data_IF_662769825601
#
_entry.id   IF_662769825601
#
_cell.length_a   1.000
_cell.length_b   1.000
_cell.length_c   1.000
_cell.angle_alpha   90.00
_cell.angle_beta   90.00
_cell.angle_gamma   90.00
#
_symmetry.space_group_name_H-M   'P 1'
#
loop_
_entity.id
_entity.type
_entity.pdbx_description
1 polymer ?
#
# COMPACT_ATOMS: atom_id res chain seq x y z
N UNK A 1 -0.16 21.21 -4.39
CA UNK A 1 0.58 19.60 -3.98
C UNK A 1 0.46 19.61 -2.79
N UNK A 2 0.98 20.68 -1.63
CA UNK A 2 1.14 20.46 -0.29
C UNK A 2 -0.12 20.03 0.33
N UNK A 3 -1.55 20.71 -0.10
CA UNK A 3 -2.68 21.07 0.58
C UNK A 3 -2.92 19.49 0.53
N UNK A 4 -2.97 18.90 -0.81
CA UNK A 4 -3.35 17.48 -0.90
C UNK A 4 -2.55 16.50 -0.22
N UNK A 5 -1.23 16.70 0.37
CA UNK A 5 -0.61 16.07 1.11
C UNK A 5 -0.68 15.75 2.56
N UNK A 6 -0.99 17.20 2.73
CA UNK A 6 -1.79 17.17 3.92
C UNK A 6 -2.94 16.66 4.47
N UNK A 7 -3.71 15.93 3.45
CA UNK A 7 -4.70 15.01 3.62
C UNK A 7 -4.81 13.62 3.09
N UNK A 8 -3.78 13.07 2.08
CA UNK A 8 -3.85 11.71 2.20
C UNK A 8 -2.56 11.06 2.80
N UNK A 9 -1.94 12.16 3.54
CA UNK A 9 -0.77 11.37 4.79
C UNK A 9 0.60 10.75 4.44
N UNK A 10 0.60 10.05 2.80
CA UNK A 10 1.45 9.38 1.96
C UNK A 10 2.36 10.20 0.49
N UNK A 11 3.08 10.50 0.54
CA UNK A 11 4.00 10.69 -0.47
C UNK A 11 5.43 10.05 -0.65
N UNK A 12 5.68 9.39 -2.31
CA UNK A 12 6.67 9.33 -2.05
C UNK A 12 8.05 10.08 -2.29
N UNK A 13 8.90 9.86 -1.30
CA UNK A 13 10.11 10.80 -1.36
C UNK A 13 10.54 11.56 -2.62
N UNK A 14 10.91 10.74 -3.98
CA UNK A 14 11.12 11.19 -4.80
C UNK A 14 10.20 12.21 -5.89
N UNK A 15 9.20 12.51 -5.19
CA UNK A 15 8.08 13.49 -5.51
C UNK A 15 8.13 14.69 -4.84
N UNK A 16 9.56 14.80 -3.70
CA UNK A 16 9.36 15.88 -3.07
C UNK A 16 10.60 17.00 -3.94
N UNK A 17 9.89 18.66 -4.38
CA UNK A 17 10.84 19.08 -4.97
C UNK A 17 10.36 19.00 -6.27
N UNK A 18 10.05 17.71 -7.01
CA UNK A 18 9.74 17.98 -8.23
C UNK A 18 8.00 17.48 -8.59
N UNK A 19 7.21 18.14 -7.67
CA UNK A 19 5.70 18.17 -8.09
C UNK A 19 5.10 18.91 -9.30
N UNK A 20 5.88 19.28 -10.78
CA UNK A 20 5.58 19.75 -11.22
C UNK A 20 6.32 19.16 -12.58
N UNK A 21 6.54 18.04 -12.44
CA UNK A 21 7.40 17.05 -13.36
C UNK A 21 6.17 16.05 -14.07
N UNK A 22 6.01 15.76 -15.14
CA UNK A 22 5.47 15.00 -15.81
C UNK A 22 5.15 13.37 -15.14
N UNK A 23 6.54 13.13 -15.08
CA UNK A 23 6.74 11.64 -14.03
C UNK A 23 5.77 11.54 -12.91
N UNK A 24 6.31 12.42 -11.97
CA UNK A 24 4.89 12.54 -10.58
C UNK A 24 3.61 12.82 -11.14
N UNK A 25 2.81 13.69 -11.76
CA UNK A 25 1.96 13.64 -12.81
C UNK A 25 1.22 11.90 -12.92
N UNK A 26 2.18 11.71 -13.56
CA UNK A 26 1.40 10.15 -14.30
C UNK A 26 1.53 9.18 -12.75
N UNK A 27 2.46 8.94 -12.15
CA UNK A 27 2.53 8.14 -10.90
C UNK A 27 1.14 8.89 -9.51
N UNK A 28 0.84 10.28 -9.64
CA UNK A 28 0.09 10.93 -8.97
C UNK A 28 -1.75 10.20 -9.58
N UNK A 29 -1.67 10.61 -11.28
CA UNK A 29 -2.79 9.67 -11.35
C UNK A 29 -3.30 8.33 -11.53
N UNK A 30 -2.05 6.99 -10.95
CA UNK A 30 -2.79 6.35 -10.46
C UNK A 30 -3.65 6.14 -9.16
N UNK A 31 -3.28 7.09 -7.84
CA UNK A 31 -4.20 7.52 -7.00
C UNK A 31 -5.17 8.41 -7.46
N UNK A 32 -5.19 8.86 -8.17
CA UNK A 32 -6.53 9.30 -8.99
C UNK A 32 -7.26 9.84 -9.96
N UNK A 33 -7.15 8.50 -10.56
CA UNK A 33 -8.03 8.37 -11.96
C UNK A 33 -8.86 8.88 -12.36
N UNK A 34 -8.69 9.04 -13.58
CA UNK A 34 -9.91 9.60 -14.21
C UNK A 34 -11.04 8.43 -14.52
N UNK A 35 -12.62 8.85 -14.07
CA UNK A 35 -13.78 8.08 -13.92
C UNK A 35 -13.80 6.95 -14.93
N UNK A 36 -13.55 7.52 -15.84
CA UNK A 36 -13.73 6.82 -17.49
C UNK A 36 -12.78 5.23 -17.00
N UNK A 37 -11.81 5.70 -17.01
CA UNK A 37 -10.60 4.38 -16.79
C UNK A 37 -10.91 3.27 -15.11
N UNK A 38 -11.62 4.36 -14.26
CA UNK A 38 -11.93 3.06 -12.88
C UNK A 38 -13.62 2.53 -13.83
N UNK A 39 -14.74 3.06 -14.84
CA UNK A 39 -15.54 1.96 -15.32
C UNK A 39 -14.83 1.39 -15.94
N UNK A 40 -14.01 1.74 -17.11
CA UNK A 40 -13.49 0.00 -18.13
C UNK A 40 -12.70 -0.85 -17.18
N UNK A 41 -12.27 -0.61 -16.06
CA UNK A 41 -11.23 -1.25 -14.93
C UNK A 41 -12.38 -2.32 -14.14
N UNK A 42 -13.75 -1.90 -13.74
CA UNK A 42 -14.42 -2.46 -13.14
C UNK A 42 -15.29 -3.38 -14.02
N UNK A 43 -15.39 -3.21 -15.17
CA UNK A 43 -16.09 -3.49 -16.64
C UNK A 43 -15.14 -5.23 -16.99
N UNK A 44 -13.66 -4.94 -16.98
CA UNK A 44 -12.99 -6.14 -17.24
C UNK A 44 -12.63 -6.27 -16.04
N UNK A 45 -12.53 -6.24 -14.86
CA UNK A 45 -12.30 -6.81 -13.38
C UNK A 45 -12.75 -8.43 -13.51
N UNK A 46 -14.58 -8.79 -13.96
CA UNK A 46 -14.77 -10.26 -13.56
C UNK A 46 -14.05 -10.84 -14.40
N UNK A 47 -13.86 -10.56 -15.52
CA UNK A 47 -12.54 -11.37 -16.81
C UNK A 47 -11.52 -11.44 -16.18
N UNK A 48 -10.53 -10.69 -15.84
CA UNK A 48 -8.51 -10.67 -15.46
C UNK A 48 -8.67 -10.76 -13.64
N UNK A 49 -9.99 -10.72 -13.24
CA UNK A 49 -9.68 -10.96 -11.44
C UNK A 49 -9.35 -13.07 -11.78
N UNK A 50 -10.04 -13.36 -12.03
CA UNK A 50 -9.95 -15.33 -11.73
C UNK A 50 -8.69 -15.38 -12.68
N UNK A 51 -8.16 -15.17 -14.10
CA UNK A 51 -6.38 -14.99 -14.20
C UNK A 51 -5.58 -14.94 -13.14
N UNK A 52 -5.55 -13.86 -12.97
CA UNK A 52 -4.75 -12.71 -11.66
C UNK A 52 -4.74 -13.85 -10.84
N UNK A 53 -5.94 -14.63 -9.99
CA UNK A 53 -5.81 -15.41 -8.93
C UNK A 53 -5.31 -16.38 -9.35
N UNK A 54 -5.50 -17.31 -10.15
CA UNK A 54 -5.04 -18.07 -10.44
C UNK A 54 -3.51 -18.50 -10.89
N UNK A 55 -3.33 -17.83 -11.61
CA UNK A 55 -1.51 -17.38 -12.21
C UNK A 55 -0.40 -16.48 -11.16
N UNK A 56 -1.03 -15.72 -10.89
CA UNK A 56 -0.35 -14.51 -10.05
C UNK A 56 -0.46 -15.14 -8.73
N UNK A 57 -1.45 -14.74 -8.05
CA UNK A 57 -1.54 -14.64 -6.88
C UNK A 57 -1.19 -16.01 -6.14
N UNK A 58 -1.70 -17.28 -6.63
CA UNK A 58 -1.28 -18.59 -6.34
C UNK A 58 0.78 -19.08 -6.02
N UNK A 59 1.18 -18.28 -6.84
CA UNK A 59 2.48 -18.42 -7.25
C UNK A 59 3.40 -17.47 -5.73
N UNK A 60 2.79 -16.60 -4.92
CA UNK A 60 3.10 -15.78 -3.84
C UNK A 60 2.50 -16.51 -2.41
N UNK A 61 1.76 -17.26 -2.90
CA UNK A 61 0.86 -18.43 -1.61
C UNK A 61 1.60 -18.08 -0.44
N UNK A 62 2.72 -19.01 -1.15
CA UNK A 62 3.77 -19.18 0.72
C UNK A 62 4.28 -17.84 1.20
N UNK A 63 4.77 -16.97 0.37
CA UNK A 63 5.34 -15.69 1.11
C UNK A 63 3.88 -15.19 2.09
N UNK A 64 2.95 -15.16 1.29
CA UNK A 64 1.32 -14.89 2.39
C UNK A 64 1.27 -16.11 3.56
N UNK A 65 1.29 -17.42 3.45
CA UNK A 65 1.29 -17.69 4.93
C UNK A 65 2.46 -17.08 5.93
N UNK A 66 3.56 -16.91 4.74
CA UNK A 66 5.13 -16.90 6.23
C UNK A 66 4.75 -15.06 6.93
N UNK A 67 4.30 -14.49 5.84
CA UNK A 67 3.55 -13.42 6.68
C UNK A 67 2.80 -13.36 8.02
N UNK A 68 1.41 -14.16 7.16
CA UNK A 68 0.79 -14.07 9.07
C UNK A 68 1.58 -14.99 9.46
N UNK A 69 2.25 -15.79 9.36
CA UNK A 69 2.99 -16.86 11.14
C UNK A 69 4.03 -15.83 11.72
N UNK A 70 4.79 -15.14 10.82
CA UNK A 70 5.71 -13.85 11.28
C UNK A 70 5.21 -12.50 11.83
N UNK A 71 3.79 -12.30 11.15
CA UNK A 71 3.17 -10.63 11.50
C UNK A 71 1.73 -11.05 11.90
N UNK A 72 1.53 -11.72 13.01
CA UNK A 72 0.62 -12.27 13.77
C UNK A 72 0.69 -12.09 14.93
N UNK A 73 0.31 -11.38 16.18
CA UNK A 73 0.66 -11.16 17.54
C UNK A 73 -0.24 -11.28 18.30
N UNK A 74 -0.61 -11.85 19.17
CA UNK A 74 -1.90 -12.12 20.43
C UNK A 74 -1.78 -10.80 21.19
N UNK A 75 -2.98 -10.37 21.60
CA UNK A 75 -3.26 -9.25 22.19
C UNK A 75 -4.28 -9.24 23.59
N UNK A 76 -3.72 -9.47 24.76
CA UNK A 76 -5.01 -9.41 25.20
C UNK A 76 -6.47 -8.71 25.58
N UNK A 77 -7.40 -9.11 25.19
CA UNK A 77 -8.33 -8.71 25.23
C UNK A 77 -9.18 -8.63 23.76
N UNK A 78 -8.22 -8.63 22.80
CA UNK A 78 -8.69 -8.63 21.52
C UNK A 78 -8.47 -9.88 20.50
N UNK A 79 -7.13 -10.49 20.97
CA UNK A 79 -6.78 -12.01 20.58
C UNK A 79 -6.32 -11.73 19.12
N UNK A 80 -5.21 -12.11 18.26
CA UNK A 80 -4.85 -12.43 17.02
C UNK A 80 -4.73 -10.82 16.39
N UNK A 81 -3.87 -9.79 16.09
CA UNK A 81 -3.90 -9.22 15.57
C UNK A 81 -2.55 -8.61 14.31
N UNK A 82 -2.63 -7.99 13.45
CA UNK A 82 -1.46 -7.94 12.73
C UNK A 82 -0.36 -6.85 13.46
N UNK A 83 0.78 -7.38 13.83
CA UNK A 83 1.65 -6.64 14.44
C UNK A 83 2.31 -4.91 13.98
N UNK A 84 2.07 -4.80 12.56
CA UNK A 84 2.15 -3.27 12.22
C UNK A 84 0.88 -2.52 12.89
N UNK A 85 -0.09 -3.01 13.25
CA UNK A 85 -1.44 -2.46 13.99
C UNK A 85 -1.17 -1.82 14.88
N UNK A 86 -0.47 -2.49 15.63
CA UNK A 86 0.44 -2.18 17.09
C UNK A 86 1.02 -0.93 16.95
N UNK A 87 1.49 -0.05 15.94
CA UNK A 87 2.50 0.93 15.55
C UNK A 87 3.80 0.78 16.66
N UNK A 88 3.81 -0.23 16.58
CA UNK A 88 5.73 -0.84 17.11
C UNK A 88 6.85 -0.07 16.66
N UNK A 89 7.17 1.11 16.78
CA UNK A 89 8.34 1.38 16.12
C UNK A 89 9.20 0.92 16.12
N UNK A 90 9.60 0.32 16.96
CA UNK A 90 11.11 -0.42 17.69
C UNK A 90 10.99 -1.78 16.69
N UNK A 91 9.73 -2.29 16.36
CA UNK A 91 9.98 -3.25 15.61
C UNK A 91 9.94 -3.35 14.28
N UNK A 92 9.31 -2.36 13.63
CA UNK A 92 8.46 -2.44 12.70
C UNK A 92 8.86 -0.78 11.96
N UNK A 93 9.57 -0.04 12.88
CA UNK A 93 10.08 1.20 12.51
C UNK A 93 10.64 1.41 10.72
N UNK A 94 10.61 2.35 10.05
CA UNK A 94 11.15 2.11 8.81
C UNK A 94 12.62 3.63 9.43
N UNK A 95 14.02 2.90 9.07
CA UNK A 95 15.05 3.75 9.94
C UNK A 95 14.73 5.28 8.98
N UNK A 96 14.42 5.34 7.85
CA UNK A 96 14.82 6.35 7.20
C UNK A 96 13.74 8.07 7.05
N UNK A 97 12.55 7.53 7.79
CA UNK A 97 11.47 8.42 8.32
C UNK A 97 11.77 8.31 9.91
N UNK A 98 12.72 7.34 10.63
CA UNK A 98 12.83 7.56 12.09
C UNK A 98 14.33 8.40 12.18
N UNK A 99 13.81 9.66 11.88
CA UNK A 99 15.25 10.76 12.57
C UNK A 99 14.94 11.17 13.76
N UNK A 100 15.90 10.74 14.70
CA UNK A 100 15.38 11.31 15.88
C UNK A 100 15.07 10.75 17.06
N UNK A 101 14.95 9.79 18.05
CA UNK A 101 15.31 9.96 19.48
C UNK A 101 16.26 9.87 19.98
#
# INVERSE_FOLDING_TARGET
>A
MMSILAQIHYMPDHWKGRAHTSHVREEFATLFQYKVVYILEELLSPIFTPVWLMFCLRRKSAQMVDFFRCFTVEVAGVGDVCSFAQMDIKKHGNPQVSYSQ
#
